data_IF_316138553995
#
_entry.id   IF_316138553995
#
_cell.length_a   1.000
_cell.length_b   1.000
_cell.length_c   1.000
_cell.angle_alpha   90.00
_cell.angle_beta   90.00
_cell.angle_gamma   90.00
#
_symmetry.space_group_name_H-M   'P 1'
#
loop_
_entity.id
_entity.type
_entity.pdbx_description
1 polymer ?
#
# COMPACT_ATOMS: atom_id res chain seq x y z
N UNK A 1 57.61 27.81 -30.15
CA UNK A 1 56.63 28.09 -30.78
C UNK A 1 55.85 27.17 -31.47
N UNK A 2 54.75 27.12 -30.82
CA UNK A 2 52.97 25.84 -30.79
C UNK A 2 52.38 26.05 -32.26
N UNK A 3 52.56 24.92 -33.42
CA UNK A 3 51.19 24.87 -34.10
C UNK A 3 50.10 24.16 -33.49
N UNK A 4 49.34 24.45 -33.52
CA UNK A 4 48.31 24.61 -32.55
C UNK A 4 47.28 23.60 -33.92
N UNK A 5 46.66 22.41 -33.97
CA UNK A 5 45.82 21.42 -34.87
C UNK A 5 44.34 22.21 -34.14
N UNK A 6 43.59 22.56 -35.25
CA UNK A 6 42.07 22.76 -34.97
C UNK A 6 41.18 21.89 -35.10
N UNK A 7 40.33 21.56 -33.96
CA UNK A 7 39.51 20.49 -33.78
C UNK A 7 38.17 21.47 -33.54
N UNK A 8 37.21 21.24 -34.93
CA UNK A 8 36.03 22.15 -35.08
C UNK A 8 35.08 21.10 -34.22
N UNK A 9 34.26 21.92 -32.73
CA UNK A 9 33.39 21.58 -32.06
C UNK A 9 32.40 21.61 -33.09
N UNK A 10 32.02 20.48 -33.73
CA UNK A 10 30.25 20.19 -33.83
C UNK A 10 29.53 21.16 -32.53
N UNK A 11 28.73 22.39 -32.32
CA UNK A 11 27.93 23.19 -31.84
C UNK A 11 26.23 22.23 -31.83
N UNK A 12 26.00 20.99 -31.39
CA UNK A 12 24.40 20.66 -31.00
C UNK A 12 23.97 21.11 -30.08
N UNK A 13 23.44 21.94 -30.49
CA UNK A 13 22.34 22.89 -29.74
C UNK A 13 21.32 21.84 -28.72
N UNK A 14 21.82 21.48 -27.36
CA UNK A 14 21.45 21.18 -26.27
C UNK A 14 20.90 21.97 -25.71
N UNK A 15 19.16 21.81 -26.09
CA UNK A 15 18.36 22.48 -25.06
C UNK A 15 18.66 22.48 -23.87
N UNK A 16 19.34 23.25 -22.70
CA UNK A 16 19.30 22.86 -21.12
C UNK A 16 18.08 23.07 -21.05
N UNK A 17 17.26 22.14 -20.57
CA UNK A 17 16.67 21.48 -19.74
C UNK A 17 16.93 22.16 -17.95
N UNK A 18 16.38 23.42 -17.71
CA UNK A 18 17.39 23.75 -16.43
C UNK A 18 16.83 22.88 -15.29
N UNK A 19 17.42 21.95 -14.67
CA UNK A 19 17.32 21.30 -13.44
C UNK A 19 18.27 22.08 -12.71
N UNK A 20 17.30 22.07 -11.02
CA UNK A 20 17.85 22.10 -10.13
C UNK A 20 18.22 20.75 -8.96
N UNK A 21 19.80 21.42 -8.62
CA UNK A 21 20.23 20.33 -7.94
C UNK A 21 19.30 20.73 -6.48
N UNK A 22 18.23 20.00 -5.72
CA UNK A 22 17.72 19.95 -4.20
C UNK A 22 18.67 19.49 -3.27
N UNK A 23 19.30 18.27 -3.61
CA UNK A 23 20.31 17.51 -2.66
C UNK A 23 21.20 16.81 -3.07
N UNK A 24 22.25 16.72 -2.35
CA UNK A 24 23.30 16.01 -2.78
C UNK A 24 24.47 15.31 -1.74
N UNK A 25 24.64 13.96 -2.00
CA UNK A 25 25.32 13.58 -0.79
C UNK A 25 26.85 12.62 -1.34
N UNK A 26 28.14 12.65 -0.19
CA UNK A 26 29.33 11.92 -0.87
C UNK A 26 29.26 11.42 -1.52
N UNK A 27 28.05 10.06 -1.50
CA UNK A 27 27.98 9.06 -2.68
C UNK A 27 28.00 9.26 -3.96
N UNK A 28 27.30 10.23 -4.20
CA UNK A 28 27.20 10.84 -5.64
C UNK A 28 25.61 10.91 -5.78
N UNK A 29 24.71 10.54 -4.70
CA UNK A 29 23.32 10.55 -5.23
C UNK A 29 22.86 11.93 -5.17
N UNK A 30 21.55 12.25 -6.25
CA UNK A 30 21.47 13.58 -6.65
C UNK A 30 19.75 13.44 -6.41
N UNK A 31 19.37 14.57 -6.38
CA UNK A 31 17.56 14.95 -6.42
C UNK A 31 17.67 16.04 -7.33
N UNK A 32 16.84 16.15 -8.39
CA UNK A 32 17.00 17.19 -9.43
C UNK A 32 15.19 17.75 -9.04
N UNK A 33 15.30 19.24 -9.11
CA UNK A 33 13.95 19.63 -9.62
C UNK A 33 13.89 19.78 -11.34
N UNK A 34 12.95 19.46 -11.89
CA UNK A 34 12.82 19.56 -12.81
C UNK A 34 12.58 20.80 -13.60
N UNK A 35 12.47 21.40 -14.63
CA UNK A 35 11.74 22.50 -14.97
C UNK A 35 10.16 22.46 -15.07
N UNK A 36 9.80 21.25 -15.38
CA UNK A 36 8.12 21.00 -15.94
C UNK A 36 7.81 20.80 -14.32
N UNK A 37 8.27 20.48 -13.11
CA UNK A 37 7.68 20.65 -12.31
C UNK A 37 8.26 19.15 -11.20
N UNK A 38 8.74 18.19 -12.34
CA UNK A 38 8.95 16.54 -12.14
C UNK A 38 9.94 16.50 -11.19
N UNK A 39 10.59 15.84 -10.39
CA UNK A 39 11.50 15.47 -9.81
C UNK A 39 12.25 14.05 -10.10
N UNK A 40 13.88 14.36 -10.57
CA UNK A 40 14.53 13.25 -10.45
C UNK A 40 15.78 13.04 -9.42
N UNK A 41 15.49 11.34 -9.08
CA UNK A 41 16.47 11.19 -8.02
C UNK A 41 17.75 10.13 -9.27
N UNK A 42 18.87 10.39 -9.10
CA UNK A 42 20.18 9.64 -9.19
C UNK A 42 20.70 9.21 -8.45
N UNK A 43 20.52 7.55 -8.48
CA UNK A 43 21.92 6.84 -7.53
C UNK A 43 22.97 5.96 -8.50
N UNK A 44 23.41 5.28 -7.85
CA UNK A 44 24.64 4.61 -8.49
C UNK A 44 23.72 3.11 -8.67
N UNK A 45 22.69 2.83 -8.35
CA UNK A 45 21.42 1.81 -8.56
C UNK A 45 20.48 1.66 -9.69
N UNK A 46 20.15 3.40 -10.08
CA UNK A 46 19.45 4.05 -11.10
C UNK A 46 18.91 5.42 -10.94
N UNK A 47 18.00 5.48 -11.92
CA UNK A 47 17.21 6.48 -12.16
C UNK A 47 15.66 6.26 -11.79
N UNK A 48 15.37 7.59 -10.93
CA UNK A 48 13.80 7.58 -10.54
C UNK A 48 13.15 8.98 -11.13
N UNK A 49 11.87 8.60 -11.68
CA UNK A 49 11.28 10.33 -12.01
C UNK A 49 10.33 10.19 -10.93
N UNK A 50 9.94 11.29 -10.66
CA UNK A 50 8.46 11.59 -9.47
C UNK A 50 7.66 12.94 -10.13
N UNK A 51 6.70 12.52 -10.26
CA UNK A 51 5.57 13.38 -10.84
C UNK A 51 4.45 13.51 -9.84
N UNK A 52 3.91 14.42 -9.66
CA UNK A 52 2.52 14.74 -8.82
C UNK A 52 1.66 15.86 -8.63
N UNK A 53 0.73 15.86 -9.05
CA UNK A 53 -0.26 17.40 -8.94
C UNK A 53 -0.58 17.34 -7.15
N UNK A 54 -1.00 16.41 -6.41
CA UNK A 54 -1.34 16.78 -5.03
C UNK A 54 -2.42 15.90 -5.16
N UNK A 55 -3.02 15.05 -6.23
CA UNK A 55 -4.27 14.19 -5.69
C UNK A 55 -3.64 13.16 -6.24
N UNK A 56 -2.63 13.21 -7.42
CA UNK A 56 -1.98 11.93 -7.89
C UNK A 56 -0.60 11.89 -7.55
N UNK A 57 0.26 11.10 -7.86
CA UNK A 57 1.79 10.59 -7.93
C UNK A 57 1.88 9.36 -8.65
N UNK A 58 2.90 9.74 -9.29
CA UNK A 58 3.80 8.34 -10.51
C UNK A 58 5.14 8.63 -10.08
N UNK A 59 5.60 7.72 -9.75
CA UNK A 59 7.08 7.10 -9.64
C UNK A 59 7.35 6.01 -10.71
N UNK A 60 8.47 6.43 -11.55
CA UNK A 60 8.80 5.53 -12.29
C UNK A 60 10.08 5.30 -12.88
N UNK A 61 10.61 4.04 -12.52
CA UNK A 61 12.37 4.01 -12.62
C UNK A 61 12.46 4.05 -14.11
N UNK A 62 13.62 4.16 -14.40
CA UNK A 62 14.81 4.10 -15.85
C UNK A 62 14.43 2.28 -16.39
N UNK A 63 14.33 1.20 -15.70
CA UNK A 63 14.09 0.24 -15.83
C UNK A 63 12.47 -0.09 -16.38
N UNK A 64 11.76 1.00 -15.98
CA UNK A 64 10.54 0.88 -16.53
C UNK A 64 9.33 0.10 -15.68
N UNK A 65 9.88 0.09 -14.21
CA UNK A 65 8.46 -0.19 -13.14
C UNK A 65 7.96 1.27 -12.84
N UNK A 66 6.68 1.18 -12.23
CA UNK A 66 6.21 2.59 -11.80
C UNK A 66 4.94 1.93 -10.79
N UNK A 67 5.29 2.99 -9.62
CA UNK A 67 4.12 2.81 -8.74
C UNK A 67 3.17 4.34 -8.67
N UNK A 68 1.38 4.32 -9.10
CA UNK A 68 0.73 4.95 -8.75
C UNK A 68 0.12 5.17 -8.16
N UNK A 69 0.22 6.70 -6.94
CA UNK A 69 -0.29 6.70 -5.67
C UNK A 69 -1.79 8.05 -6.22
N UNK A 70 -2.76 7.53 -6.21
CA UNK A 70 -3.93 8.43 -6.29
C UNK A 70 -4.76 8.66 -4.87
N UNK A 71 -4.88 9.83 -3.70
CA UNK A 71 -5.62 9.63 -2.90
C UNK A 71 -4.91 10.53 -2.06
N UNK A 72 -5.85 10.71 -0.99
CA UNK A 72 -5.61 11.84 0.50
C UNK A 72 -5.29 11.06 1.84
N UNK A 73 -5.36 11.79 2.94
CA UNK A 73 -5.55 11.17 3.98
C UNK A 73 -6.13 10.43 4.38
N UNK A 74 -7.75 10.12 4.07
CA UNK A 74 -8.94 9.75 4.61
C UNK A 74 -8.71 8.45 3.41
N UNK A 75 -8.47 8.51 2.29
CA UNK A 75 -8.13 7.01 1.23
C UNK A 75 -7.85 7.04 -0.16
N UNK A 76 -7.11 6.03 -0.27
CA UNK A 76 -6.46 6.05 -2.00
C UNK A 76 -6.20 4.76 -2.25
N UNK A 77 -5.46 4.58 -3.22
CA UNK A 77 -5.52 3.89 -4.20
C UNK A 77 -4.03 3.51 -4.75
N UNK A 78 -3.18 2.89 -4.21
CA UNK A 78 -1.87 2.81 -5.15
C UNK A 78 -1.86 1.59 -6.30
N UNK A 79 -1.22 1.77 -7.29
CA UNK A 79 -1.18 0.89 -8.23
C UNK A 79 0.45 0.35 -8.94
N UNK A 80 0.90 -0.66 -9.20
CA UNK A 80 2.07 -1.01 -9.09
C UNK A 80 1.92 -1.40 -10.73
N UNK A 81 2.90 -1.52 -11.53
CA UNK A 81 2.98 -1.77 -12.88
C UNK A 81 2.87 -3.07 -13.41
N UNK A 82 3.46 -4.05 -12.03
CA UNK A 82 3.47 -5.27 -11.93
C UNK A 82 1.35 -5.73 -11.89
N UNK A 83 0.97 -5.00 -11.87
CA UNK A 83 -0.91 -5.90 -11.66
C UNK A 83 -1.65 -5.62 -10.60
N UNK A 84 -0.13 -5.15 -9.05
CA UNK A 84 -0.21 -4.83 -7.66
C UNK A 84 -1.25 -3.99 -7.55
N UNK A 85 -2.63 -3.50 -7.09
CA UNK A 85 -3.21 -2.24 -6.14
C UNK A 85 -3.39 -2.96 -4.94
N UNK A 86 -3.64 -1.69 -4.17
CA UNK A 86 -3.78 -1.74 -2.84
C UNK A 86 -4.82 -0.43 -2.79
N UNK A 87 -6.08 -0.59 -1.71
CA UNK A 87 -6.70 0.22 -1.62
C UNK A 87 -6.93 0.47 -0.06
N UNK A 88 -6.95 1.88 -0.07
CA UNK A 88 -7.04 1.82 1.68
C UNK A 88 -8.09 2.68 2.27
N UNK A 89 -8.71 2.90 3.35
CA UNK A 89 -9.35 4.21 3.66
C UNK A 89 -10.79 3.83 3.21
N UNK A 90 -11.02 3.20 1.88
CA UNK A 90 -12.55 2.86 1.84
C UNK A 90 -12.80 1.84 3.18
N UNK A 91 -13.73 1.86 3.28
CA UNK A 91 -14.52 1.08 4.06
C UNK A 91 -15.04 0.13 3.40
N UNK A 92 -15.11 -1.16 3.93
CA UNK A 92 -15.74 -2.67 3.30
C UNK A 92 -16.75 -2.98 3.99
N UNK A 93 -17.72 -3.60 2.85
CA UNK A 93 -18.81 -3.92 3.15
C UNK A 93 -19.15 -5.49 3.74
N UNK A 94 -20.22 -5.89 4.45
CA UNK A 94 -19.95 -7.40 4.66
C UNK A 94 -20.28 -7.95 3.12
N UNK A 95 -20.74 -7.42 2.27
CA UNK A 95 -20.96 -8.16 0.68
C UNK A 95 -19.49 -8.42 0.19
N UNK A 96 -18.77 -7.58 0.46
CA UNK A 96 -17.89 -7.10 0.00
C UNK A 96 -16.73 -8.20 0.42
N UNK A 97 -17.27 -8.56 1.68
CA UNK A 97 -16.02 -9.30 2.44
C UNK A 97 -16.61 -11.00 2.56
N UNK A 98 -18.14 -11.06 2.21
CA UNK A 98 -18.50 -12.41 2.53
C UNK A 98 -19.09 -12.90 4.16
N UNK A 99 -18.54 -11.99 4.97
CA UNK A 99 -18.59 -12.00 6.11
C UNK A 99 -19.21 -11.25 6.79
N UNK A 100 -19.98 -11.07 8.10
CA UNK A 100 -21.34 -10.23 9.38
C UNK A 100 -20.44 -9.54 9.59
N UNK A 101 -20.73 -8.50 10.04
CA UNK A 101 -19.72 -7.60 10.86
C UNK A 101 -20.03 -7.99 12.52
N UNK A 102 -19.55 -7.93 13.45
CA UNK A 102 -20.25 -8.15 14.60
C UNK A 102 -21.00 -7.46 15.03
N UNK A 103 -22.35 -7.45 15.39
CA UNK A 103 -23.56 -6.22 15.92
C UNK A 103 -22.91 -5.34 16.98
N UNK A 104 -23.55 -3.99 16.45
CA UNK A 104 -22.79 -2.87 17.14
C UNK A 104 -21.79 -2.28 16.91
N UNK A 105 -20.54 -2.97 16.41
CA UNK A 105 -19.32 -2.96 15.82
C UNK A 105 -19.01 -1.60 14.78
N UNK A 106 -18.15 -0.74 14.93
CA UNK A 106 -17.80 0.36 14.31
C UNK A 106 -16.82 0.05 13.59
N UNK A 107 -17.08 0.98 12.52
CA UNK A 107 -15.47 0.53 11.40
C UNK A 107 -14.57 1.52 11.65
N UNK A 108 -13.54 1.50 12.12
CA UNK A 108 -11.92 2.16 12.08
C UNK A 108 -11.25 2.38 11.10
N UNK A 109 -9.95 3.49 11.20
CA UNK A 109 -9.11 3.18 9.97
C UNK A 109 -8.15 1.81 9.97
N UNK A 110 -7.35 1.81 8.89
CA UNK A 110 -6.92 0.89 9.00
C UNK A 110 -7.52 -0.47 8.14
N UNK A 111 -8.72 -0.49 7.63
CA UNK A 111 -9.33 -1.51 6.53
C UNK A 111 -8.90 -0.92 5.00
N UNK A 112 -8.56 -1.90 4.51
CA UNK A 112 -8.63 -2.23 3.32
C UNK A 112 -8.55 -3.19 1.85
N UNK A 113 -8.58 -3.18 0.91
CA UNK A 113 -8.18 -4.42 0.11
C UNK A 113 -6.45 -4.39 -0.68
N UNK A 114 -5.94 -5.54 -1.01
CA UNK A 114 -4.73 -5.52 -1.42
C UNK A 114 -4.80 -6.53 -2.80
N UNK A 115 -4.31 -6.64 -3.67
CA UNK A 115 -4.38 -7.27 -5.25
C UNK A 115 -2.82 -7.43 -5.25
N UNK A 116 -2.65 -8.93 -5.45
CA UNK A 116 -1.07 -8.92 -6.33
C UNK A 116 -1.12 -10.45 -6.68
N UNK A 117 -0.73 -10.54 -8.06
CA UNK A 117 -0.70 -11.96 -8.67
C UNK A 117 -2.33 -12.66 -9.22
N UNK A 118 -3.13 -12.34 -8.77
CA UNK A 118 -4.28 -12.67 -8.60
C UNK A 118 -4.75 -12.78 -7.70
N UNK A 119 -4.01 -12.91 -6.45
CA UNK A 119 -4.66 -13.20 -5.14
C UNK A 119 -5.18 -11.87 -4.70
N UNK A 120 -6.17 -12.06 -3.82
CA UNK A 120 -6.77 -10.47 -3.34
C UNK A 120 -7.55 -10.92 -1.49
N UNK A 121 -6.32 -9.87 -0.83
CA UNK A 121 -6.82 -9.97 0.95
C UNK A 121 -7.61 -8.55 0.86
N UNK A 122 -8.37 -8.65 1.65
CA UNK A 122 -9.53 -7.62 1.89
C UNK A 122 -9.88 -7.57 3.26
N UNK A 123 -9.22 -6.62 4.69
CA UNK A 123 -9.52 -6.64 6.04
C UNK A 123 -10.51 -5.53 6.01
N UNK A 124 -11.07 -5.45 7.15
CA UNK A 124 -11.82 -4.37 7.77
C UNK A 124 -11.82 -4.55 9.08
N UNK A 125 -10.90 -2.93 9.72
CA UNK A 125 -11.18 -3.19 11.40
C UNK A 125 -12.05 -2.55 11.97
N UNK A 126 -12.80 -2.33 12.90
CA UNK A 126 -13.93 -2.48 13.32
C UNK A 126 -13.57 -2.49 15.46
N UNK A 127 -14.13 -1.66 15.82
CA UNK A 127 -14.05 -1.77 17.10
C UNK A 127 -15.76 -1.82 17.99
N UNK A 128 -15.63 -2.25 18.99
CA UNK A 128 -16.75 -2.64 19.93
C UNK A 128 -16.37 -3.35 21.28
N UNK A 129 -17.30 -2.47 22.38
CA UNK A 129 -17.01 -2.36 23.94
C UNK A 129 -17.18 -3.67 24.20
N UNK A 130 -17.94 -4.84 23.12
CA UNK A 130 -17.88 -6.20 24.13
C UNK A 130 -16.51 -7.06 23.88
N UNK A 131 -16.49 -7.89 24.96
CA UNK A 131 -14.85 -9.03 25.35
C UNK A 131 -14.53 -9.58 23.94
N UNK A 132 -13.55 -9.99 23.80
CA UNK A 132 -12.87 -10.80 23.01
C UNK A 132 -13.66 -11.82 22.99
N UNK A 133 -14.45 -12.65 23.76
CA UNK A 133 -14.61 -13.81 23.68
C UNK A 133 -15.89 -13.86 23.16
N UNK A 134 -16.94 -12.94 23.43
CA UNK A 134 -18.00 -12.50 22.72
C UNK A 134 -17.74 -12.35 21.16
N UNK A 135 -17.04 -11.48 21.12
CA UNK A 135 -16.82 -11.81 19.30
C UNK A 135 -16.47 -12.93 18.99
N UNK A 136 -15.71 -14.04 19.49
CA UNK A 136 -15.33 -15.12 19.27
C UNK A 136 -16.41 -16.04 18.78
N UNK A 137 -17.06 -16.49 19.91
CA UNK A 137 -18.39 -16.41 19.69
C UNK A 137 -19.31 -16.53 18.48
N UNK A 138 -19.53 -15.02 18.58
CA UNK A 138 -20.21 -14.83 17.81
C UNK A 138 -19.67 -15.34 16.46
N UNK A 139 -18.74 -15.23 15.91
CA UNK A 139 -17.84 -15.64 14.49
C UNK A 139 -17.97 -17.37 14.70
N UNK A 140 -17.70 -18.05 15.69
CA UNK A 140 -17.87 -19.40 15.67
C UNK A 140 -19.06 -19.85 15.19
N UNK A 141 -20.22 -19.14 16.02
CA UNK A 141 -21.67 -19.48 15.65
C UNK A 141 -22.20 -18.88 14.09
N UNK A 142 -21.17 -17.88 13.62
CA UNK A 142 -21.16 -17.29 12.27
C UNK A 142 -21.17 -18.40 11.12
N UNK A 143 -19.71 -19.08 11.45
CA UNK A 143 -19.03 -19.54 10.00
C UNK A 143 -18.97 -20.52 10.63
N UNK A 144 -18.71 -21.20 11.59
CA UNK A 144 -19.08 -22.10 12.32
C UNK A 144 -17.35 -22.93 12.75
N UNK A 145 -17.04 -24.05 12.67
CA UNK A 145 -16.18 -24.53 13.58
C UNK A 145 -14.59 -24.06 12.85
N UNK A 146 -14.06 -22.98 13.53
CA UNK A 146 -12.56 -23.22 13.01
C UNK A 146 -11.36 -24.11 12.52
N UNK A 147 -10.62 -23.90 11.13
CA UNK A 147 -9.42 -24.68 11.37
C UNK A 147 -8.29 -24.72 12.12
N UNK A 148 -8.12 -23.11 12.36
CA UNK A 148 -7.34 -22.86 13.14
C UNK A 148 -7.77 -21.99 14.62
N UNK A 149 -7.80 -22.13 15.74
CA UNK A 149 -8.30 -21.18 16.93
C UNK A 149 -6.45 -21.23 17.99
N UNK A 150 -6.75 -19.55 18.10
CA UNK A 150 -5.29 -19.59 19.10
C UNK A 150 -5.76 -18.51 19.93
N UNK A 151 -5.70 -18.38 21.35
CA UNK A 151 -5.73 -17.11 21.96
C UNK A 151 -4.31 -16.84 22.45
N UNK A 152 -3.50 -15.78 22.64
CA UNK A 152 -2.77 -15.36 23.30
C UNK A 152 -3.06 -14.31 24.18
N UNK A 153 -2.97 -14.15 25.38
CA UNK A 153 -3.23 -12.87 26.14
C UNK A 153 -4.31 -12.07 25.72
N UNK A 154 -4.30 -11.53 25.36
CA UNK A 154 -5.78 -10.20 25.13
C UNK A 154 -6.49 -10.51 23.61
N UNK A 155 -6.31 -11.58 22.63
CA UNK A 155 -6.22 -11.58 21.79
C UNK A 155 -6.76 -12.62 21.57
N UNK A 156 -8.18 -13.29 20.25
CA UNK A 156 -7.99 -14.57 20.15
C UNK A 156 -8.58 -14.22 18.24
N UNK A 157 -7.76 -15.52 18.24
CA UNK A 157 -7.57 -15.57 16.46
C UNK A 157 -8.01 -16.81 15.82
N UNK A 158 -8.92 -16.95 14.76
CA UNK A 158 -9.80 -17.72 14.97
C UNK A 158 -9.33 -17.29 12.71
N UNK A 159 -9.11 -18.63 12.48
CA UNK A 159 -9.01 -19.32 11.29
C UNK A 159 -9.53 -20.45 10.37
N UNK A 160 -10.36 -19.60 9.16
CA UNK A 160 -11.23 -20.61 8.75
C UNK A 160 -10.58 -20.89 7.18
N UNK A 161 -10.42 -22.17 6.72
CA UNK A 161 -10.25 -22.40 5.20
C UNK A 161 -11.42 -22.79 4.59
N UNK A 162 -11.59 -22.30 3.53
CA UNK A 162 -13.12 -21.79 2.94
C UNK A 162 -12.79 -22.52 1.33
N UNK A 163 -12.43 -23.39 0.58
CA UNK A 163 -12.16 -23.87 -0.76
C UNK A 163 -10.88 -22.70 -1.33
N UNK A 164 -10.77 -21.93 -1.69
CA UNK A 164 -9.82 -21.30 -2.36
C UNK A 164 -9.55 -20.65 -1.30
N UNK A 165 -10.05 -19.83 -0.30
CA UNK A 165 -9.87 -18.28 0.63
C UNK A 165 -10.22 -19.17 1.65
N UNK A 166 -9.21 -17.89 2.79
CA UNK A 166 -8.81 -17.89 4.44
C UNK A 166 -9.42 -16.73 4.79
N UNK A 167 -10.68 -16.76 5.50
CA UNK A 167 -11.13 -16.15 6.79
C UNK A 167 -10.19 -15.78 7.54
N UNK A 168 -9.97 -15.21 8.36
CA UNK A 168 -8.91 -14.48 9.43
C UNK A 168 -9.72 -13.84 10.69
N UNK A 169 -10.50 -14.09 11.68
CA UNK A 169 -10.81 -12.75 12.38
C UNK A 169 -9.70 -13.11 14.18
N UNK A 170 -9.22 -11.42 14.02
CA UNK A 170 -8.63 -11.37 15.30
C UNK A 170 -9.43 -10.47 16.03
N UNK A 171 -9.89 -10.90 17.47
CA UNK A 171 -10.58 -10.36 18.40
C UNK A 171 -9.11 -10.06 19.36
N UNK A 172 -8.87 -8.79 19.50
CA UNK A 172 -8.19 -7.67 20.31
C UNK A 172 -8.38 -6.66 21.68
N UNK A 173 -7.59 -6.81 22.57
CA UNK A 173 -8.15 -5.48 23.01
C UNK A 173 -6.79 -4.31 23.17
N UNK A 174 -7.55 -3.12 22.63
CA UNK A 174 -6.57 -2.22 22.68
C UNK A 174 -7.77 -1.34 22.99
N UNK A 175 -6.64 -0.16 24.02
CA UNK A 175 -7.32 0.62 24.76
C UNK A 175 -8.66 0.98 25.72
N UNK A 176 -8.81 -0.38 26.48
CA UNK A 176 -10.31 -0.60 27.07
C UNK A 176 -11.25 -0.51 25.99
N UNK A 177 -11.31 -0.73 24.88
CA UNK A 177 -12.17 -1.66 23.56
C UNK A 177 -11.42 -2.86 22.72
N UNK A 178 -12.24 -3.69 22.30
CA UNK A 178 -12.01 -4.82 21.39
C UNK A 178 -11.49 -4.62 19.94
N UNK A 179 -10.50 -4.86 19.16
CA UNK A 179 -10.95 -4.22 17.76
C UNK A 179 -10.91 -5.75 16.95
N UNK A 180 -11.71 -5.58 16.38
CA UNK A 180 -11.92 -6.93 15.71
C UNK A 180 -11.83 -6.66 13.81
N UNK A 181 -10.80 -7.51 13.80
CA UNK A 181 -9.78 -7.12 11.92
C UNK A 181 -10.16 -8.62 11.50
N UNK A 182 -10.99 -8.40 10.25
CA UNK A 182 -11.82 -9.34 9.52
C UNK A 182 -10.86 -8.97 8.27
N UNK A 183 -9.83 -10.28 8.07
CA UNK A 183 -9.31 -10.74 6.90
C UNK A 183 -9.39 -11.57 6.12
N UNK A 184 -10.44 -11.39 4.80
CA UNK A 184 -10.67 -12.35 3.72
C UNK A 184 -9.00 -12.20 2.76
N UNK A 185 -8.94 -13.68 2.57
CA UNK A 185 -7.64 -13.85 1.28
C UNK A 185 -7.96 -14.74 0.77
N UNK A 186 -8.56 -14.31 -0.76
CA UNK A 186 -9.19 -15.24 -1.69
C UNK A 186 -7.60 -15.32 -2.53
N UNK A 187 -7.23 -16.56 -2.60
CA UNK A 187 -6.42 -17.02 -3.67
C UNK A 187 -6.97 -16.88 -5.35
N UNK A 188 -6.01 -16.41 -6.22
CA UNK A 188 -5.89 -16.49 -7.54
C UNK A 188 -6.52 -18.08 -8.23
#
# INVERSE_FOLDING_TARGET
MKSANLVVLAATLVLVACSRTVYSDSEGNTVKQNADGTMTVETDEGTATIQGDGSKMTIKTDDGESVEVEGNTEGGTIKSSDGGTVTYGKGLSESELGVKFYPGSKETAGGGTYTMEGATVSTSVRETSDEPDAVATFYRKELGKPSVETTQADATTLIWQKGNSTVTVVAGRDSGKTIVSITVANKG
#
